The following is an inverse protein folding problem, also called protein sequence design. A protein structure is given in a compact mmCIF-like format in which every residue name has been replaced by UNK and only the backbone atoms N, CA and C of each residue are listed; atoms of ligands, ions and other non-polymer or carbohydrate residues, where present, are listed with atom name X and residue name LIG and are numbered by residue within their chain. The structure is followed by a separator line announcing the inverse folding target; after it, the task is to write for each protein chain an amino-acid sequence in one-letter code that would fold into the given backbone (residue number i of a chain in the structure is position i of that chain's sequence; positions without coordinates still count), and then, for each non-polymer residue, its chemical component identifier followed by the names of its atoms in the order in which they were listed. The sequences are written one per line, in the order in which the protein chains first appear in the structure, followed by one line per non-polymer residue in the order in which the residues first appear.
data_IF_080147373084
#
_entry.id   IF_080147373084
#
_cell.length_a   1.000
_cell.length_b   1.000
_cell.length_c   1.000
_cell.angle_alpha   90.00
_cell.angle_beta   90.00
_cell.angle_gamma   90.00
#
_symmetry.space_group_name_H-M   'P 1'
#
loop_
_entity.id
_entity.type
_entity.pdbx_description
1 polymer ?
#
# COMPACT_ATOMS: atom_id res chain seq x y z
N UNK A 1 20.45 -39.09 -62.29
CA UNK A 1 21.91 -39.67 -61.60
C UNK A 1 21.49 -40.57 -60.41
N UNK A 2 22.21 -42.09 -60.35
CA UNK A 2 22.11 -42.97 -59.42
C UNK A 2 23.51 -42.17 -58.42
N UNK A 3 22.77 -41.37 -57.37
CA UNK A 3 24.03 -41.09 -56.66
C UNK A 3 24.02 -42.66 -56.01
N UNK A 4 25.24 -42.78 -55.17
CA UNK A 4 25.81 -44.18 -54.38
C UNK A 4 25.47 -44.61 -53.10
N UNK A 5 24.65 -45.05 -53.03
CA UNK A 5 24.18 -45.33 -51.41
C UNK A 5 25.35 -44.83 -50.39
N UNK A 6 26.64 -45.08 -51.11
CA UNK A 6 27.86 -44.99 -49.86
C UNK A 6 28.35 -43.61 -49.94
N UNK A 7 27.71 -42.55 -51.05
CA UNK A 7 28.17 -41.16 -50.92
C UNK A 7 26.67 -40.88 -49.98
N UNK A 8 25.72 -41.34 -50.06
CA UNK A 8 24.51 -41.30 -49.24
C UNK A 8 24.53 -41.36 -48.11
N UNK A 9 25.16 -42.18 -47.67
CA UNK A 9 25.60 -42.99 -46.23
C UNK A 9 26.69 -42.10 -45.58
N UNK A 10 27.38 -41.30 -46.28
CA UNK A 10 28.29 -40.26 -45.59
C UNK A 10 27.91 -38.81 -45.22
N UNK A 11 26.49 -38.90 -45.97
CA UNK A 11 25.57 -37.84 -45.85
C UNK A 11 24.83 -37.70 -45.22
N UNK A 12 24.06 -38.57 -44.87
CA UNK A 12 23.16 -39.34 -43.77
C UNK A 12 23.30 -38.00 -42.18
N UNK A 13 24.76 -38.32 -41.74
CA UNK A 13 24.99 -38.13 -40.25
C UNK A 13 24.44 -36.21 -40.21
N UNK A 14 25.38 -35.60 -41.18
CA UNK A 14 24.97 -34.22 -41.57
C UNK A 14 23.87 -33.91 -42.11
N UNK A 15 22.60 -34.71 -42.68
CA UNK A 15 21.43 -34.42 -43.07
C UNK A 15 20.64 -34.54 -41.66
N UNK A 16 20.99 -35.48 -40.78
CA UNK A 16 20.48 -35.30 -39.61
C UNK A 16 20.87 -34.49 -38.70
N UNK A 17 22.25 -33.44 -38.38
CA UNK A 17 22.17 -32.52 -38.33
C UNK A 17 21.84 -31.37 -38.79
N UNK A 18 21.44 -31.27 -39.72
CA UNK A 18 20.78 -30.14 -40.64
C UNK A 18 21.34 -29.66 -40.78
N UNK A 19 22.99 -29.65 -41.27
CA UNK A 19 23.82 -28.86 -41.69
C UNK A 19 24.17 -29.01 -43.14
N UNK A 20 23.15 -29.60 -43.64
CA UNK A 20 23.50 -29.49 -45.30
C UNK A 20 23.37 -28.60 -45.92
N UNK A 21 23.78 -28.01 -47.40
CA UNK A 21 23.31 -26.92 -47.80
C UNK A 21 22.03 -27.73 -48.88
N UNK A 22 20.96 -26.57 -49.71
CA UNK A 22 19.59 -26.89 -50.24
C UNK A 22 20.01 -27.78 -50.88
N UNK A 23 20.90 -27.84 -51.98
CA UNK A 23 21.10 -28.62 -52.85
C UNK A 23 21.78 -29.95 -52.55
N UNK A 24 22.29 -30.28 -51.56
CA UNK A 24 22.87 -31.18 -51.40
C UNK A 24 21.61 -32.63 -49.81
N UNK A 25 20.78 -31.34 -49.20
CA UNK A 25 19.62 -31.90 -49.19
C UNK A 25 18.37 -32.61 -49.88
N UNK A 26 18.32 -31.95 -50.80
CA UNK A 26 17.25 -32.31 -51.81
C UNK A 26 17.63 -34.08 -52.65
N UNK A 27 19.40 -34.29 -52.54
CA UNK A 27 19.92 -35.29 -53.06
C UNK A 27 19.60 -36.31 -52.29
N UNK A 28 19.88 -35.94 -51.03
CA UNK A 28 19.06 -37.02 -49.95
C UNK A 28 18.06 -37.88 -50.29
N UNK A 29 17.22 -36.76 -50.10
CA UNK A 29 15.61 -36.78 -50.20
C UNK A 29 15.44 -37.46 -51.41
N UNK A 30 15.38 -37.24 -52.69
CA UNK A 30 15.14 -38.26 -53.85
C UNK A 30 15.87 -39.19 -53.40
N UNK A 31 17.03 -39.72 -52.98
CA UNK A 31 17.38 -40.94 -53.02
C UNK A 31 16.68 -41.41 -51.80
N UNK A 32 16.50 -41.31 -50.95
CA UNK A 32 15.90 -42.29 -49.74
C UNK A 32 14.72 -42.38 -50.04
N UNK A 33 13.85 -41.70 -50.95
CA UNK A 33 12.37 -41.96 -51.60
C UNK A 33 12.99 -43.50 -52.48
N UNK A 34 13.87 -44.07 -53.09
CA UNK A 34 13.60 -44.52 -53.82
C UNK A 34 14.61 -46.12 -53.30
N UNK A 35 15.59 -45.56 -52.46
CA UNK A 35 16.56 -46.51 -51.72
C UNK A 35 16.05 -47.48 -50.46
N UNK A 36 15.37 -48.40 -50.29
CA UNK A 36 14.73 -48.43 -49.17
C UNK A 36 16.27 -49.06 -47.61
N UNK A 37 17.23 -49.61 -48.53
CA UNK A 37 18.40 -49.43 -47.62
C UNK A 37 18.93 -48.06 -46.74
N UNK A 38 18.75 -46.89 -47.46
CA UNK A 38 19.56 -45.70 -46.87
C UNK A 38 18.43 -44.96 -46.48
N UNK A 39 16.95 -45.28 -46.53
CA UNK A 39 15.67 -45.13 -45.39
C UNK A 39 16.32 -45.40 -44.13
N UNK A 40 16.32 -47.14 -44.25
CA UNK A 40 16.21 -47.43 -43.15
C UNK A 40 17.33 -47.31 -41.68
N UNK A 41 18.71 -47.01 -42.77
CA UNK A 41 19.87 -46.48 -41.80
C UNK A 41 19.43 -45.64 -41.71
N UNK A 42 19.07 -44.27 -42.04
CA UNK A 42 18.63 -42.61 -41.82
C UNK A 42 17.07 -43.13 -40.32
N UNK A 43 16.53 -43.76 -40.61
CA UNK A 43 16.03 -44.70 -39.39
C UNK A 43 16.25 -44.92 -38.17
N UNK A 44 17.60 -45.72 -38.63
CA UNK A 44 18.12 -46.06 -36.88
C UNK A 44 18.78 -45.12 -36.55
N UNK A 45 19.34 -44.43 -37.17
CA UNK A 45 20.17 -43.06 -36.85
C UNK A 45 18.98 -42.19 -36.50
N UNK A 46 17.76 -41.89 -36.59
CA UNK A 46 16.94 -40.52 -36.21
C UNK A 46 16.25 -41.17 -35.14
N UNK A 47 16.36 -42.69 -34.38
CA UNK A 47 16.24 -43.34 -33.66
C UNK A 47 14.92 -43.27 -33.05
N UNK A 48 13.93 -42.91 -34.51
CA UNK A 48 11.82 -42.92 -34.25
C UNK A 48 11.37 -44.30 -34.81
N UNK A 49 11.14 -45.28 -33.90
CA UNK A 49 10.19 -45.59 -33.65
C UNK A 49 8.71 -45.67 -34.87
N UNK A 50 8.45 -46.07 -35.81
CA UNK A 50 6.93 -45.55 -36.56
C UNK A 50 6.21 -45.92 -35.82
N UNK A 51 5.36 -44.41 -35.04
CA UNK A 51 4.09 -44.09 -34.56
C UNK A 51 3.39 -43.54 -35.34
N UNK A 52 2.18 -44.21 -35.70
CA UNK A 52 1.20 -43.57 -36.53
C UNK A 52 0.82 -42.08 -35.91
N UNK A 53 0.90 -41.40 -36.62
CA UNK A 53 0.93 -39.58 -36.07
C UNK A 53 -0.58 -39.79 -36.08
N UNK A 54 -1.09 -40.29 -35.21
CA UNK A 54 -2.62 -39.71 -34.42
C UNK A 54 -2.89 -38.42 -34.46
N UNK A 55 -3.33 -37.66 -34.57
CA UNK A 55 -3.47 -36.43 -34.96
C UNK A 55 -4.30 -35.44 -33.69
N UNK A 56 -5.05 -36.45 -33.18
CA UNK A 56 -6.03 -36.91 -31.71
C UNK A 56 -5.35 -36.33 -30.56
N UNK A 57 -3.52 -37.04 -30.86
CA UNK A 57 -2.86 -36.95 -29.46
C UNK A 57 -2.20 -35.31 -28.93
N UNK A 58 -1.61 -34.73 -30.23
CA UNK A 58 -1.42 -33.67 -30.63
C UNK A 58 -2.73 -32.17 -30.09
N UNK A 59 -3.86 -32.87 -30.34
CA UNK A 59 -5.18 -31.81 -29.77
C UNK A 59 -5.09 -32.29 -28.09
N UNK A 60 -4.80 -32.84 -27.56
CA UNK A 60 -4.75 -33.04 -26.06
C UNK A 60 -4.11 -32.93 -25.12
N UNK A 61 -2.88 -33.12 -25.82
CA UNK A 61 -1.87 -32.24 -25.06
C UNK A 61 -1.91 -30.61 -24.73
N UNK A 62 -2.19 -30.53 -26.37
CA UNK A 62 -2.25 -28.93 -26.26
C UNK A 62 -3.62 -28.26 -25.58
N UNK A 63 -4.57 -29.23 -24.93
CA UNK A 63 -5.82 -28.75 -24.48
C UNK A 63 -5.77 -28.55 -23.13
N UNK A 64 -4.49 -29.67 -22.53
CA UNK A 64 -3.96 -29.88 -21.71
C UNK A 64 -3.19 -28.68 -20.79
N UNK A 65 -2.30 -27.89 -22.33
CA UNK A 65 -1.15 -26.77 -21.55
C UNK A 65 -2.22 -25.66 -21.98
N UNK A 66 -3.40 -25.40 -22.69
CA UNK A 66 -3.95 -24.27 -22.66
C UNK A 66 -4.95 -24.26 -21.24
N UNK A 67 -5.52 -25.30 -20.95
CA UNK A 67 -6.03 -25.51 -19.56
C UNK A 67 -5.36 -24.92 -18.30
N UNK A 68 -4.27 -25.39 -18.01
CA UNK A 68 -2.99 -24.96 -17.19
C UNK A 68 -2.61 -23.48 -17.29
N UNK A 69 -2.55 -23.05 -18.71
CA UNK A 69 -2.03 -21.53 -18.93
C UNK A 69 -3.32 -20.60 -18.04
N UNK A 70 -4.22 -21.42 -18.49
CA UNK A 70 -6.01 -20.53 -18.28
C UNK A 70 -5.88 -20.19 -16.36
N UNK A 71 -5.77 -21.31 -16.28
CA UNK A 71 -5.05 -21.65 -14.47
C UNK A 71 -4.18 -20.34 -13.66
N UNK A 72 -3.04 -20.99 -14.18
CA UNK A 72 -2.29 -20.25 -13.85
C UNK A 72 -2.67 -18.76 -13.85
N UNK A 73 -2.90 -18.28 -15.03
CA UNK A 73 -2.84 -16.72 -15.25
C UNK A 73 -4.04 -16.31 -14.47
N UNK A 74 -4.88 -17.17 -14.29
CA UNK A 74 -6.47 -16.55 -13.02
C UNK A 74 -5.48 -16.43 -11.96
N UNK A 75 -4.90 -17.10 -11.06
CA UNK A 75 -4.08 -17.21 -10.30
C UNK A 75 -3.05 -16.47 -10.08
N UNK A 76 -2.38 -15.84 -10.97
CA UNK A 76 -1.13 -14.49 -11.22
C UNK A 76 -2.07 -13.43 -11.06
N UNK A 77 -3.56 -13.32 -11.62
CA UNK A 77 -4.37 -12.06 -11.36
C UNK A 77 -4.35 -12.24 -10.05
N UNK A 78 -5.17 -13.01 -9.59
CA UNK A 78 -5.24 -13.33 -8.14
C UNK A 78 -4.25 -12.50 -6.64
N UNK A 79 -3.43 -13.17 -7.39
CA UNK A 79 -1.91 -12.76 -6.91
C UNK A 79 -1.45 -11.54 -6.33
N UNK A 80 -1.27 -10.70 -7.63
CA UNK A 80 -1.77 -9.10 -7.74
C UNK A 80 -3.05 -8.72 -7.38
N UNK A 81 -3.63 -9.10 -7.33
CA UNK A 81 -5.06 -8.32 -6.69
C UNK A 81 -4.85 -8.42 -5.34
N UNK A 82 -4.60 -9.18 -4.65
CA UNK A 82 -3.58 -9.79 -3.16
C UNK A 82 -3.05 -8.87 -2.46
N UNK A 83 -1.78 -8.74 -3.70
CA UNK A 83 -0.69 -7.80 -3.16
C UNK A 83 -0.90 -6.23 -3.29
N UNK A 84 -1.58 -6.15 -4.49
CA UNK A 84 -2.07 -4.62 -4.15
C UNK A 84 -3.01 -4.17 -2.57
N UNK A 85 -4.23 -5.06 -2.32
CA UNK A 85 -5.11 -5.10 -1.54
C UNK A 85 -4.23 -5.24 0.20
N UNK A 86 -2.85 -6.26 0.12
CA UNK A 86 -2.29 -5.77 1.13
C UNK A 86 -1.76 -4.48 1.33
N UNK A 87 -1.22 -4.58 0.05
CA UNK A 87 -0.18 -2.89 0.20
C UNK A 87 -1.51 -1.63 0.78
N UNK A 88 -2.49 -1.17 0.15
CA UNK A 88 -3.37 -0.64 0.72
C UNK A 88 -3.95 -0.61 2.23
N UNK A 89 -4.34 -2.35 2.78
CA UNK A 89 -4.65 -2.33 4.11
C UNK A 89 -3.38 -2.35 4.92
N UNK A 90 -1.51 -2.46 4.52
CA UNK A 90 -0.85 -1.90 5.35
C UNK A 90 -0.86 -0.51 5.40
N UNK A 91 -0.91 0.51 4.19
CA UNK A 91 -1.00 2.10 4.20
C UNK A 91 -1.99 2.68 5.52
N UNK A 92 -3.31 2.10 5.07
CA UNK A 92 -4.67 1.99 5.62
C UNK A 92 -4.47 1.93 7.55
N UNK A 93 -3.68 0.57 7.65
CA UNK A 93 -3.60 0.37 9.08
C UNK A 93 -2.28 1.23 9.99
N UNK A 94 -1.51 1.72 8.65
CA UNK A 94 -0.18 2.50 9.47
C UNK A 94 -1.01 3.97 9.81
N UNK A 95 -1.96 4.69 9.30
CA UNK A 95 -2.44 5.96 9.59
C UNK A 95 -3.16 5.63 10.53
N UNK A 96 -4.22 4.26 10.85
CA UNK A 96 -5.08 3.91 11.94
C UNK A 96 -4.13 4.04 13.21
N UNK A 97 -3.02 3.76 13.21
CA UNK A 97 -2.38 3.95 13.83
C UNK A 97 -1.63 5.17 14.70
N UNK A 98 -1.34 5.61 13.47
CA UNK A 98 -0.74 6.95 13.66
C UNK A 98 -1.83 7.58 14.50
N UNK A 99 -3.76 7.55 14.33
CA UNK A 99 -4.49 8.75 14.65
C UNK A 99 -4.32 7.99 16.27
N UNK A 100 -3.71 6.85 16.70
CA UNK A 100 -4.30 6.28 18.01
C UNK A 100 -2.95 6.47 19.01
N UNK A 101 -1.85 6.82 18.60
CA UNK A 101 -0.84 6.63 19.37
C UNK A 101 -0.85 8.32 19.17
N UNK A 102 -1.40 8.92 20.49
CA UNK A 102 -1.36 10.36 20.99
C UNK A 102 0.15 10.32 22.32
N UNK A 103 0.36 11.30 22.28
CA UNK A 103 1.62 11.44 23.43
C UNK A 103 0.97 12.97 23.72
N UNK A 104 1.12 13.27 25.83
CA UNK A 104 1.19 14.55 25.78
C UNK A 104 2.53 15.87 25.45
N UNK A 105 1.95 16.83 25.36
CA UNK A 105 2.41 17.86 25.04
C UNK A 105 2.50 18.91 26.23
N UNK A 106 3.70 19.06 26.59
CA UNK A 106 4.34 19.70 27.95
C UNK A 106 3.39 21.32 27.56
N UNK A 107 2.87 21.92 28.01
CA UNK A 107 2.44 23.38 27.73
C UNK A 107 3.96 23.98 27.95
N UNK A 108 4.13 25.12 26.70
CA UNK A 108 5.07 26.11 26.66
C UNK A 108 4.51 27.54 26.27
N UNK A 109 4.50 28.32 27.49
CA UNK A 109 4.28 29.48 26.88
C UNK A 109 4.76 30.28 25.49
N UNK A 110 5.34 29.64 24.89
CA UNK A 110 6.19 30.41 23.75
C UNK A 110 4.93 29.39 22.51
N UNK A 111 4.51 28.10 22.44
CA UNK A 111 3.74 27.75 21.49
C UNK A 111 2.55 27.52 22.06
N UNK A 112 1.97 27.75 22.54
CA UNK A 112 0.54 27.62 23.13
C UNK A 112 0.22 29.04 23.88
N UNK A 113 -0.73 29.44 23.12
CA UNK A 113 -1.73 30.97 23.48
C UNK A 113 -2.92 30.62 23.80
N UNK A 114 -3.41 31.52 24.96
CA UNK A 114 -4.47 31.45 25.00
C UNK A 114 -5.36 32.59 24.88
N UNK A 115 -6.10 33.21 24.12
CA UNK A 115 -6.60 34.83 23.87
C UNK A 115 -8.14 34.47 23.97
N UNK A 116 -8.90 36.05 24.18
CA UNK A 116 -10.25 36.32 24.61
C UNK A 116 -10.82 36.60 23.27
N UNK A 117 -11.69 36.00 22.99
CA UNK A 117 -12.59 36.40 21.74
C UNK A 117 -14.23 36.58 22.26
N UNK A 118 -14.69 37.42 21.75
CA UNK A 118 -16.26 37.94 22.19
C UNK A 118 -17.08 36.30 22.61
N UNK A 119 -17.13 35.45 21.48
CA UNK A 119 -17.70 34.17 21.41
C UNK A 119 -16.79 33.08 22.09
N UNK A 120 -15.87 33.50 22.76
CA UNK A 120 -15.34 32.44 23.53
C UNK A 120 -13.45 32.24 23.77
N UNK A 121 -13.18 31.53 24.46
CA UNK A 121 -11.42 31.43 24.48
C UNK A 121 -10.64 30.69 23.86
N UNK A 122 -9.87 31.01 22.64
CA UNK A 122 -9.42 30.26 22.02
C UNK A 122 -8.40 29.64 22.14
N UNK A 123 -7.86 28.53 21.84
CA UNK A 123 -5.93 27.86 22.28
C UNK A 123 -5.50 27.90 20.97
N UNK A 124 -4.24 28.94 20.82
CA UNK A 124 -3.83 28.90 19.51
C UNK A 124 -2.03 28.34 19.85
N UNK A 125 -1.86 27.50 19.00
CA UNK A 125 -0.29 26.61 18.57
C UNK A 125 -0.37 26.80 17.61
N UNK A 126 1.18 27.47 18.10
CA UNK A 126 2.04 27.73 17.05
C UNK A 126 3.33 27.12 16.65
N UNK A 127 2.72 25.55 17.45
CA UNK A 127 4.10 24.16 16.76
C UNK A 127 4.11 23.75 15.69
N UNK A 128 4.70 22.86 15.36
CA UNK A 128 4.33 22.20 14.36
C UNK A 128 3.04 21.03 14.53
N UNK A 129 2.13 21.22 12.61
CA UNK A 129 1.18 20.57 13.19
C UNK A 129 -0.33 20.51 14.39
N UNK A 130 -1.14 19.64 14.27
CA UNK A 130 -2.01 20.01 15.58
C UNK A 130 -1.78 19.35 16.68
N UNK A 131 -3.25 19.60 17.30
CA UNK A 131 -2.79 19.29 18.86
C UNK A 131 -4.38 19.22 18.92
N UNK A 132 -4.75 18.17 19.62
CA UNK A 132 -6.13 17.38 20.42
C UNK A 132 -5.65 18.65 22.30
N UNK A 133 -6.68 18.84 22.98
CA UNK A 133 -6.96 19.00 24.01
C UNK A 133 -7.92 18.34 24.91
N UNK A 134 -7.87 17.99 26.32
CA UNK A 134 -8.72 17.66 26.89
C UNK A 134 -8.73 18.69 28.01
N UNK A 135 -9.91 19.13 28.64
CA UNK A 135 -9.68 19.70 29.90
C UNK A 135 -11.20 18.74 30.78
N UNK A 136 -10.80 19.28 32.46
CA UNK A 136 -11.61 18.71 33.49
C UNK A 136 -11.40 20.02 34.45
N UNK A 137 -12.54 20.14 34.77
CA UNK A 137 -13.27 21.19 35.20
C UNK A 137 -14.48 20.82 35.49
N UNK A 138 -14.70 21.93 36.91
CA UNK A 138 -16.58 21.66 37.43
C UNK A 138 -16.85 23.38 37.37
N UNK A 139 -17.72 23.60 36.70
CA UNK A 139 -17.98 24.87 36.28
C UNK A 139 -18.55 25.61 37.57
N UNK A 140 -18.82 24.96 39.03
CA UNK A 140 -19.22 25.75 39.97
C UNK A 140 -17.94 26.47 40.20
N UNK A 141 -16.81 26.07 40.53
CA UNK A 141 -15.55 26.37 41.13
C UNK A 141 -14.61 27.23 40.02
N UNK A 142 -14.98 27.27 38.88
CA UNK A 142 -14.81 27.99 37.77
C UNK A 142 -13.03 27.31 37.01
N UNK A 143 -12.27 26.41 38.02
CA UNK A 143 -11.00 25.75 38.03
C UNK A 143 -11.01 24.83 36.64
N UNK A 144 -10.13 25.29 35.53
CA UNK A 144 -10.40 23.81 34.47
C UNK A 144 -8.77 23.52 34.80
N UNK A 145 -8.75 22.52 34.33
CA UNK A 145 -7.34 21.64 34.17
C UNK A 145 -7.42 21.16 33.08
N UNK A 146 -6.16 21.69 32.25
CA UNK A 146 -6.02 21.29 30.65
C UNK A 146 -4.84 20.08 30.17
N UNK A 147 -5.20 19.75 29.82
CA UNK A 147 -3.58 18.91 28.89
C UNK A 147 -4.12 19.06 27.79
N UNK A 148 -2.53 19.07 26.32
CA UNK A 148 -2.30 19.14 25.12
C UNK A 148 -1.56 17.55 24.82
N UNK A 149 -2.43 16.71 23.29
CA UNK A 149 -1.75 15.97 23.28
C UNK A 149 -1.99 16.36 21.71
N UNK A 150 -1.03 15.43 21.30
CA UNK A 150 -0.94 15.33 19.49
C UNK A 150 -0.42 14.25 19.20
N UNK A 151 -0.93 13.76 17.92
CA UNK A 151 -0.80 12.22 17.54
C UNK A 151 -0.09 12.06 16.75
N UNK A 152 0.59 11.15 16.17
CA UNK A 152 1.63 11.03 14.98
C UNK A 152 1.56 11.27 13.83
N UNK A 153 0.17 11.03 13.54
CA UNK A 153 -0.45 11.85 11.99
C UNK A 153 -0.75 13.27 11.64
N UNK A 154 -0.66 14.23 13.59
CA UNK A 154 -0.88 15.72 13.28
C UNK A 154 0.13 15.80 13.13
N UNK A 155 1.39 15.31 13.91
CA UNK A 155 2.58 16.09 13.44
C UNK A 155 3.76 15.95 12.19
N UNK A 156 3.09 14.36 11.65
CA UNK A 156 3.55 14.44 10.64
C UNK A 156 2.83 14.46 9.27
N UNK A 157 1.84 14.07 9.28
CA UNK A 157 1.08 14.15 8.28
C UNK A 157 0.22 15.52 7.86
N UNK A 158 -0.09 15.86 8.67
CA UNK A 158 -1.47 17.26 8.72
C UNK A 158 -0.38 18.41 8.57
N UNK A 159 0.85 18.57 8.64
CA UNK A 159 1.53 19.32 8.30
C UNK A 159 1.57 19.67 6.35
N UNK A 160 1.71 18.60 6.03
CA UNK A 160 1.75 18.05 4.34
C UNK A 160 0.95 18.54 3.50
N UNK A 161 -0.50 18.79 4.24
CA UNK A 161 -1.50 19.51 3.50
C UNK A 161 -2.21 20.48 4.62
N UNK A 162 -2.27 21.19 5.17
CA UNK A 162 -2.62 22.26 5.86
C UNK A 162 -1.35 22.97 6.85
N UNK A 163 -0.81 24.20 6.60
CA UNK A 163 0.12 25.13 6.96
C UNK A 163 -0.73 26.04 7.65
N UNK A 164 -1.98 26.03 8.07
CA UNK A 164 -2.00 27.05 9.08
C UNK A 164 -1.96 27.23 10.48
N UNK A 165 -1.58 27.90 11.61
CA UNK A 165 -1.56 27.21 12.71
C UNK A 165 -2.99 26.98 13.38
N UNK A 166 -2.76 26.00 14.81
CA UNK A 166 -3.91 25.36 15.06
C UNK A 166 -4.87 26.33 15.73
N UNK A 167 -6.00 26.47 15.64
CA UNK A 167 -6.76 27.42 16.51
C UNK A 167 -7.85 26.84 16.61
N UNK A 168 -7.94 26.68 18.24
CA UNK A 168 -9.38 25.77 18.92
C UNK A 168 -9.95 26.42 19.75
N UNK A 169 -11.10 26.67 19.51
CA UNK A 169 -12.39 27.20 20.18
C UNK A 169 -12.29 25.91 21.89
N UNK A 170 -11.87 26.80 23.02
CA UNK A 170 -12.49 26.26 24.44
C UNK A 170 -13.62 26.01 24.38
N UNK A 171 -14.34 24.89 24.93
CA UNK A 171 -15.71 24.38 24.12
C UNK A 171 -16.50 24.54 26.05
N UNK A 172 -16.28 25.36 26.32
CA UNK A 172 -17.38 26.07 27.70
C UNK A 172 -17.21 27.68 27.62
N UNK A 173 -18.31 27.62 27.88
CA UNK A 173 -19.17 28.96 28.52
C UNK A 173 -17.92 29.75 29.00
N UNK A 174 -17.94 31.07 28.69
CA UNK A 174 -16.82 31.81 29.14
C UNK A 174 -16.73 32.69 30.49
N UNK A 175 -17.89 32.47 31.84
CA UNK A 175 -18.18 32.63 32.42
C UNK A 175 -18.32 31.76 33.44
N UNK A 176 -17.92 30.25 32.77
CA UNK A 176 -18.04 29.00 33.71
C UNK A 176 -16.46 28.55 34.16
N UNK A 177 -15.44 29.51 33.36
CA UNK A 177 -14.35 29.68 33.68
C UNK A 177 -13.47 30.90 34.47
N UNK A 178 -12.67 30.58 36.00
CA UNK A 178 -12.08 31.70 36.37
C UNK A 178 -10.54 31.19 36.05
N UNK A 179 -10.18 30.14 35.70
CA UNK A 179 -8.87 29.73 35.92
C UNK A 179 -8.46 28.59 35.09
N UNK A 180 -7.62 28.49 34.39
CA UNK A 180 -7.04 27.33 33.40
C UNK A 180 -5.72 27.17 33.82
N UNK A 181 -5.31 26.08 34.52
CA UNK A 181 -4.07 25.14 34.75
C UNK A 181 -4.00 23.83 33.79
N UNK A 182 -2.77 24.06 33.80
CA UNK A 182 -2.01 22.18 33.25
C UNK A 182 -2.09 21.37 34.25
N UNK A 183 -2.27 20.17 34.06
CA UNK A 183 -2.22 18.88 34.88
C UNK A 183 -0.81 19.17 35.69
N UNK A 184 0.20 19.68 35.31
CA UNK A 184 1.74 19.91 35.98
C UNK A 184 1.50 20.85 36.93
N UNK A 185 0.05 21.61 37.36
CA UNK A 185 0.16 23.02 38.10
C UNK A 185 0.70 24.48 37.44
N UNK A 186 0.77 23.89 36.12
CA UNK A 186 1.66 25.84 35.68
C UNK A 186 0.01 26.18 35.23
N UNK A 187 -0.04 27.87 35.92
CA UNK A 187 -1.30 28.30 35.46
C UNK A 187 -1.33 29.23 33.85
N UNK A 188 -2.18 28.80 33.11
CA UNK A 188 -2.21 29.17 31.14
C UNK A 188 -2.80 30.63 31.85
N UNK A 189 -3.83 30.48 32.10
CA UNK A 189 -5.17 32.00 31.89
C UNK A 189 -5.23 32.04 33.46
N UNK A 190 -5.89 33.30 34.26
CA UNK A 190 -7.06 33.56 35.18
C UNK A 190 -7.36 34.61 34.81
N UNK A 191 -8.83 34.63 35.27
CA UNK A 191 -9.69 35.89 35.21
C UNK A 191 -9.64 36.78 35.99
N UNK A 192 -9.97 38.10 35.47
CA UNK A 192 -9.45 39.33 35.63
C UNK A 192 -10.67 39.78 36.75
N UNK A 193 -11.03 40.93 37.71
CA UNK A 193 -11.94 40.79 38.32
C UNK A 193 -13.38 41.05 37.81
N UNK A 194 -13.17 41.61 36.36
CA UNK A 194 -14.34 41.63 35.69
C UNK A 194 -15.57 40.32 35.15
N UNK A 195 -14.36 39.18 35.09
CA UNK A 195 -14.53 38.30 34.89
C UNK A 195 -14.99 36.98 35.86
N UNK A 196 -14.60 37.69 36.97
CA UNK A 196 -14.82 36.33 38.47
C UNK A 196 -16.02 37.55 38.45
N UNK A 197 -16.52 38.57 38.56
CA UNK A 197 -17.84 39.13 38.53
C UNK A 197 -19.09 38.35 37.98
N UNK A 198 -18.58 38.26 36.39
CA UNK A 198 -19.37 37.73 35.54
C UNK A 198 -19.41 35.99 35.92
N UNK A 199 -18.75 35.62 36.60
CA UNK A 199 -18.54 34.52 37.48
C UNK A 199 -19.50 34.26 38.24
N UNK A 200 -19.27 34.56 38.97
CA UNK A 200 -20.50 35.41 40.25
C UNK A 200 -22.04 35.13 39.93
N UNK A 201 -22.41 35.94 38.82
CA UNK A 201 -23.75 36.40 38.34
C UNK A 201 -23.79 34.77 37.60
N UNK A 202 -23.10 34.33 36.97
CA UNK A 202 -23.61 33.17 36.01
C UNK A 202 -23.81 31.83 36.75
N UNK A 203 -23.34 31.91 37.92
CA UNK A 203 -24.14 31.02 38.94
C UNK A 203 -24.71 31.36 39.73
N UNK A 204 -24.81 32.69 39.97
CA UNK A 204 -26.89 32.86 40.21
C UNK A 204 -27.66 32.69 39.46
N UNK A 205 -27.37 32.50 38.64
CA UNK A 205 -28.36 32.21 37.11
C UNK A 205 -28.62 31.37 37.41
N UNK A 206 -27.89 30.20 37.18
CA UNK A 206 -27.79 28.66 37.59
C UNK A 206 -28.57 27.56 39.10
N UNK A 207 -28.04 28.64 40.00
CA UNK A 207 -28.79 27.99 41.27
C UNK A 207 -30.25 28.55 41.56
N UNK A 208 -30.81 29.22 40.79
CA UNK A 208 -32.04 29.99 41.08
C UNK A 208 -32.90 29.29 40.05
#
# INVERSE_FOLDING_TARGET
MKVKCAVINDLLPLYVDDVLSQESRELVEEHIKECEACRKTLENMTGKISIPVNKELRMDETKSLKGLKKIVTRYKGLAIAFAIIAVIGIMFSTVLIMCRISYDIPYDGSNITFDEHDDGYYIHYHGTGGIAYSANGTGVDGEWEISFSQTAFDKIIRPIYRHDDDVIKFGYEKASITKLSTRDGVVIWEANEEQMKAHEEWLKEREA
#
